data_IF_103601121564
#
_entry.id   IF_103601121564
#
_cell.length_a   1.000
_cell.length_b   1.000
_cell.length_c   1.000
_cell.angle_alpha   90.00
_cell.angle_beta   90.00
_cell.angle_gamma   90.00
#
_symmetry.space_group_name_H-M   'P 1'
#
loop_
_entity.id
_entity.type
_entity.pdbx_description
1 polymer ?
#
# COMPACT_ATOMS: atom_id res chain seq x y z
N UNK A 1 6.64 12.30 2.85
CA UNK A 1 6.60 11.03 2.32
C UNK A 1 5.15 10.39 1.65
N UNK A 2 5.07 10.08 0.64
CA UNK A 2 4.12 9.20 0.18
C UNK A 2 4.04 7.80 0.33
N UNK A 3 2.61 7.11 0.76
CA UNK A 3 2.68 5.99 1.33
C UNK A 3 3.07 4.71 0.31
N UNK A 4 3.62 5.30 -0.72
CA UNK A 4 3.82 4.30 -2.02
C UNK A 4 5.50 4.01 -1.89
N UNK A 5 5.62 5.23 -1.78
CA UNK A 5 7.82 5.53 -1.17
C UNK A 5 7.99 4.60 -0.29
N UNK A 6 6.79 3.97 0.58
CA UNK A 6 6.75 3.18 2.09
C UNK A 6 6.95 1.54 1.30
N UNK A 7 5.71 1.56 0.25
CA UNK A 7 6.02 0.08 -0.14
C UNK A 7 6.85 -0.43 -1.01
N UNK A 8 7.46 0.43 -1.74
CA UNK A 8 8.72 0.28 -2.79
C UNK A 8 9.93 -0.11 -1.48
N UNK A 9 10.54 0.76 -0.82
CA UNK A 9 11.33 0.36 0.36
C UNK A 9 11.03 -1.19 1.38
N UNK A 10 10.03 -1.46 1.46
CA UNK A 10 9.47 -2.47 2.10
C UNK A 10 9.89 -3.86 0.36
N UNK A 11 9.94 -3.52 -0.78
CA UNK A 11 9.87 -4.66 -1.50
C UNK A 11 8.44 -4.88 -1.86
N UNK A 12 7.92 -3.92 -1.74
CA UNK A 12 6.24 -4.41 -2.49
C UNK A 12 6.42 -3.69 -4.02
N UNK A 13 5.85 -4.07 -5.19
CA UNK A 13 5.29 -3.83 -6.43
C UNK A 13 4.38 -3.94 -6.64
N UNK A 14 4.00 -3.27 -7.45
CA UNK A 14 2.35 -3.20 -7.97
C UNK A 14 1.96 -4.37 -8.82
N UNK A 15 1.21 -4.93 -8.17
CA UNK A 15 0.96 -6.45 -9.27
C UNK A 15 0.01 -6.48 -10.33
N UNK A 16 -1.05 -5.61 -10.23
CA UNK A 16 -1.91 -5.07 -11.20
C UNK A 16 -3.21 -3.87 -10.75
N UNK A 17 -4.03 -3.64 -11.49
CA UNK A 17 -5.33 -3.22 -11.30
C UNK A 17 -5.75 -3.20 -10.47
N UNK A 18 -6.45 -2.99 -9.61
CA UNK A 18 -7.90 -3.24 -8.97
C UNK A 18 -8.77 -2.72 -9.62
N UNK A 19 -10.61 -2.83 -9.28
CA UNK A 19 -11.46 -2.26 -9.77
C UNK A 19 -11.32 -1.21 -9.27
N UNK A 20 -11.74 0.37 -10.48
CA UNK A 20 -12.28 1.65 -10.36
C UNK A 20 -10.73 2.08 -9.59
N UNK A 21 -10.75 2.98 -8.84
CA UNK A 21 -9.54 3.74 -8.17
C UNK A 21 -8.72 2.71 -7.18
N UNK A 22 -8.76 1.69 -7.63
CA UNK A 22 -7.91 0.93 -6.82
C UNK A 22 -6.41 0.05 -7.12
N UNK A 23 -5.10 0.15 -6.65
CA UNK A 23 -4.18 -0.69 -7.12
C UNK A 23 -3.52 -1.84 -5.95
N UNK A 24 -3.50 -3.06 -6.73
CA UNK A 24 -3.01 -4.26 -5.97
C UNK A 24 -1.49 -4.15 -5.69
N UNK A 25 -1.27 -4.27 -4.59
CA UNK A 25 0.55 -4.58 -4.41
C UNK A 25 1.06 -5.96 -3.94
N UNK A 26 1.97 -5.92 -4.29
CA UNK A 26 2.37 -7.53 -3.50
C UNK A 26 4.19 -7.40 -3.52
N UNK A 27 4.17 -8.08 -2.07
CA UNK A 27 6.53 -8.41 -2.65
C UNK A 27 6.15 -10.02 -2.44
N UNK A 28 5.27 -11.14 -3.31
CA UNK A 28 5.09 -12.38 -3.35
C UNK A 28 4.46 -12.90 -2.01
N UNK A 29 4.78 -12.57 -0.89
CA UNK A 29 4.19 -13.19 0.29
C UNK A 29 2.94 -12.52 1.12
N UNK A 30 3.18 -11.41 0.72
CA UNK A 30 0.96 -10.60 1.22
C UNK A 30 1.25 -9.46 -0.11
N UNK A 31 -0.25 -9.55 -0.30
CA UNK A 31 -0.68 -8.76 -1.25
C UNK A 31 -2.16 -7.45 -0.41
N UNK A 32 -1.95 -6.26 -1.12
CA UNK A 32 -2.63 -5.10 -0.52
C UNK A 32 -3.28 -4.83 -1.48
N UNK A 33 -4.44 -4.00 -1.03
CA UNK A 33 -5.43 -3.36 -1.95
C UNK A 33 -5.09 -1.46 -1.44
N UNK A 34 -4.62 -0.70 -2.32
CA UNK A 34 -4.05 0.75 -2.50
C UNK A 34 -4.93 1.42 -2.77
N UNK A 35 -5.92 2.28 -2.75
CA UNK A 35 -6.33 3.30 -3.83
C UNK A 35 -5.33 4.18 -4.09
N UNK A 36 -5.67 4.24 -5.01
CA UNK A 36 -5.31 5.37 -5.87
C UNK A 36 -5.25 7.07 -5.46
N UNK A 37 -5.85 7.63 -4.67
CA UNK A 37 -6.07 8.75 -3.72
C UNK A 37 -5.88 8.37 -2.37
N UNK A 38 -4.82 8.10 -1.99
CA UNK A 38 -4.85 7.93 -0.67
C UNK A 38 -4.36 9.56 0.05
N UNK A 39 -5.30 10.29 0.64
CA UNK A 39 -5.00 11.33 1.27
C UNK A 39 -5.48 11.17 2.70
N UNK A 40 -5.72 10.08 3.27
CA UNK A 40 -5.42 9.62 4.41
C UNK A 40 -5.19 9.34 5.18
N UNK A 41 -4.10 10.15 6.61
CA UNK A 41 -2.86 8.69 7.24
C UNK A 41 -3.40 8.06 7.78
N UNK A 42 -4.63 8.14 8.65
CA UNK A 42 -5.48 6.96 8.54
C UNK A 42 -5.59 5.35 7.62
N UNK A 43 -5.99 6.00 6.54
CA UNK A 43 -5.91 4.95 5.76
C UNK A 43 -4.92 4.51 5.38
N UNK A 44 -3.71 5.45 4.98
CA UNK A 44 -2.42 4.92 4.85
C UNK A 44 -1.61 3.84 6.14
N UNK A 45 -1.99 4.34 7.18
CA UNK A 45 -1.65 3.75 8.41
C UNK A 45 -2.16 1.85 8.81
N UNK A 46 -3.30 2.06 8.19
CA UNK A 46 -4.32 0.67 7.96
C UNK A 46 -3.25 -0.02 6.85
N UNK A 47 -3.72 0.59 6.14
CA UNK A 47 -1.98 -0.08 4.79
C UNK A 47 -1.38 -0.60 5.08
N UNK A 48 -0.86 0.25 5.47
CA UNK A 48 0.78 -0.46 6.37
C UNK A 48 0.42 -1.22 7.42
N UNK A 49 -0.43 -1.62 7.95
CA UNK A 49 -0.36 -2.32 8.79
C UNK A 49 -1.06 -3.67 8.22
N UNK A 50 -1.68 -3.22 7.52
CA UNK A 50 -2.65 -4.82 6.69
C UNK A 50 -1.10 -5.44 6.01
N UNK A 51 -0.14 -4.71 5.33
CA UNK A 51 1.02 -5.49 4.52
C UNK A 51 2.26 -5.70 5.66
N UNK A 52 1.65 -5.54 7.33
CA UNK A 52 2.97 -6.13 7.94
C UNK A 52 4.13 -5.11 8.68
N UNK A 53 3.64 -3.56 7.69
CA UNK A 53 4.76 -2.43 8.16
C UNK A 53 4.34 -1.74 9.43
N UNK A 54 4.92 -2.12 10.84
CA UNK A 54 4.89 -1.68 11.66
C UNK A 54 5.67 -0.10 11.60
N UNK A 55 5.07 0.67 10.51
CA UNK A 55 5.42 2.34 10.56
C UNK A 55 4.08 2.81 10.80
N UNK A 56 4.27 4.47 10.78
CA UNK A 56 3.52 5.10 10.97
C UNK A 56 3.66 6.73 9.91
N UNK A 57 2.88 6.84 9.45
CA UNK A 57 2.87 8.43 8.53
C UNK A 57 1.66 8.81 8.66
#
# INVERSE_FOLDING_TARGET
MSPLSVFLNYGFYKLREGKGSHQIWTNDNKTVTVPYNLKSRHTANAILKQANINKKI
#
